data_IF_052813147063
#
_entry.id   IF_052813147063
#
_cell.length_a   1.000
_cell.length_b   1.000
_cell.length_c   1.000
_cell.angle_alpha   90.00
_cell.angle_beta   90.00
_cell.angle_gamma   90.00
#
_symmetry.space_group_name_H-M   'P 1'
#
loop_
_entity.id
_entity.type
_entity.pdbx_description
1 polymer ?
#
# COMPACT_ATOMS: atom_id res chain seq x y z
N UNK A 1 2.76 -1.10 -11.63
CA UNK A 1 2.80 -1.54 -10.35
C UNK A 1 1.92 -0.79 -9.09
N UNK A 2 0.52 -1.04 -8.95
CA UNK A 2 0.25 -0.24 -7.66
C UNK A 2 0.37 -0.83 -6.24
N UNK A 3 1.02 0.01 -5.37
CA UNK A 3 0.76 -0.19 -3.96
C UNK A 3 -1.19 -0.37 -3.17
N UNK A 4 -1.61 -1.24 -2.69
CA UNK A 4 -3.09 -0.84 -2.68
C UNK A 4 -3.06 -1.06 -0.99
N UNK A 5 -3.79 0.27 -0.73
CA UNK A 5 -4.17 0.34 0.99
C UNK A 5 -5.54 0.40 0.82
N UNK A 6 -6.49 -1.32 1.42
CA UNK A 6 -7.62 -0.71 1.61
C UNK A 6 -7.82 -0.94 2.94
N UNK A 7 -9.11 -0.32 3.31
CA UNK A 7 -9.28 0.34 5.11
C UNK A 7 -11.04 -0.32 5.30
N UNK A 8 -11.06 -1.36 6.09
CA UNK A 8 -12.51 -2.44 6.41
C UNK A 8 -12.73 -1.10 7.41
N UNK A 9 -13.55 -0.30 7.77
CA UNK A 9 -14.25 0.13 8.89
C UNK A 9 -14.84 -0.60 9.84
N UNK A 10 -15.26 -2.06 9.17
CA UNK A 10 -15.83 -3.11 10.23
C UNK A 10 -14.93 -3.48 11.17
N UNK A 11 -13.82 -4.00 10.82
CA UNK A 11 -13.00 -4.58 11.31
C UNK A 11 -11.71 -3.86 11.64
N UNK A 12 -12.22 -2.67 11.56
CA UNK A 12 -10.42 -1.59 11.71
C UNK A 12 -9.10 -2.59 10.65
N UNK A 13 -9.24 -2.81 9.70
CA UNK A 13 -8.21 -3.80 9.37
C UNK A 13 -7.84 -2.58 8.10
N UNK A 14 -6.51 -2.06 8.51
CA UNK A 14 -5.69 -1.63 6.83
C UNK A 14 -5.17 -2.83 6.38
N UNK A 15 -5.61 -3.01 4.99
CA UNK A 15 -4.86 -4.65 4.51
C UNK A 15 -3.98 -3.80 3.12
N UNK A 16 -2.88 -3.82 3.23
CA UNK A 16 -1.72 -3.26 2.38
C UNK A 16 -1.34 -4.93 1.68
N UNK A 17 -1.81 -4.08 -0.02
CA UNK A 17 -0.99 -5.59 -0.84
C UNK A 17 -0.33 -4.77 -2.06
N UNK A 18 0.15 -5.86 -3.33
CA UNK A 18 0.67 -5.57 -4.31
C UNK A 18 -0.18 -5.98 -5.52
N UNK A 19 0.11 -5.03 -6.69
CA UNK A 19 -0.83 -5.58 -8.13
C UNK A 19 0.44 -4.96 -8.85
N UNK A 20 0.65 -5.82 -10.27
CA UNK A 20 0.67 -6.00 -11.25
C UNK A 20 0.46 -5.40 -12.16
N UNK A 21 0.28 -4.18 -12.84
CA UNK A 21 -0.66 -4.06 -14.10
C UNK A 21 -0.07 -4.06 -15.09
N UNK A 22 -0.88 -5.22 -16.08
CA UNK A 22 0.10 -5.83 -17.27
C UNK A 22 -0.04 -4.58 -18.48
N UNK A 23 -0.96 -3.88 -18.29
CA UNK A 23 -1.07 -3.00 -19.88
C UNK A 23 -1.63 -1.40 -19.03
N UNK A 24 -0.62 -0.54 -19.98
CA UNK A 24 -1.17 0.48 -18.99
C UNK A 24 -2.70 1.27 -19.62
N UNK A 25 -3.33 1.52 -18.46
CA UNK A 25 -4.77 1.97 -19.00
C UNK A 25 -5.86 1.10 -18.93
N UNK A 26 -5.44 -0.47 -18.63
CA UNK A 26 -6.66 -1.20 -18.73
C UNK A 26 -6.60 -1.60 -17.20
N UNK A 27 -7.53 -1.24 -16.63
CA UNK A 27 -7.81 -1.28 -14.95
C UNK A 27 -7.83 -2.51 -14.37
N UNK A 28 -8.57 -2.94 -15.61
CA UNK A 28 -8.73 -4.63 -15.02
C UNK A 28 -7.69 -5.91 -15.24
N UNK A 29 -6.71 -5.27 -16.05
CA UNK A 29 -5.64 -6.19 -16.71
C UNK A 29 -4.66 -5.83 -15.33
N UNK A 30 -4.62 -6.60 -14.50
CA UNK A 30 -3.54 -7.05 -13.94
C UNK A 30 -3.65 -8.32 -12.75
N UNK A 31 -2.40 -8.57 -12.79
CA UNK A 31 -2.08 -9.65 -11.47
C UNK A 31 -2.05 -9.40 -10.31
N UNK A 32 -2.78 -9.92 -9.32
CA UNK A 32 -2.59 -10.10 -7.55
C UNK A 32 -2.52 -11.20 -7.23
N UNK A 33 -1.86 -12.46 -7.85
CA UNK A 33 -1.34 -14.26 -7.62
C UNK A 33 0.10 -13.42 -6.71
N UNK A 34 0.13 -14.19 -5.70
CA UNK A 34 1.14 -13.72 -4.84
C UNK A 34 2.59 -14.33 -5.84
N UNK A 35 2.65 -15.55 -6.00
CA UNK A 35 3.78 -15.79 -7.15
C UNK A 35 4.40 -15.40 -8.27
N UNK A 36 3.10 -14.63 -8.92
CA UNK A 36 3.41 -13.98 -10.00
C UNK A 36 4.01 -12.57 -10.22
N UNK A 37 3.09 -11.93 -8.80
CA UNK A 37 3.54 -10.39 -8.42
C UNK A 37 5.32 -10.81 -7.66
N UNK A 38 5.57 -11.89 -6.66
CA UNK A 38 7.01 -11.84 -6.42
C UNK A 38 8.07 -11.83 -7.40
N UNK A 39 7.37 -12.92 -8.40
CA UNK A 39 8.62 -13.07 -9.73
C UNK A 39 8.34 -12.13 -10.28
N UNK A 40 7.48 -11.10 -10.71
CA UNK A 40 7.57 -9.75 -11.52
C UNK A 40 8.68 -8.74 -10.46
N UNK A 41 8.50 -8.61 -9.19
CA UNK A 41 9.16 -7.76 -8.67
C UNK A 41 10.35 -8.44 -8.28
N UNK A 42 10.67 -9.66 -7.99
CA UNK A 42 11.99 -9.80 -8.13
C UNK A 42 13.05 -9.22 -9.52
N UNK A 43 12.58 -9.75 -10.92
CA UNK A 43 12.62 -9.39 -12.19
C UNK A 43 12.71 -8.21 -12.42
N UNK A 44 12.42 -7.19 -11.28
CA UNK A 44 12.94 -5.55 -11.54
C UNK A 44 13.86 -5.11 -10.09
N UNK A 45 14.23 -6.21 -9.60
CA UNK A 45 15.06 -5.81 -8.15
C UNK A 45 14.23 -4.83 -7.37
N UNK A 46 12.74 -4.92 -7.31
CA UNK A 46 11.89 -4.28 -6.19
C UNK A 46 12.25 -5.35 -4.86
N UNK A 47 12.25 -4.79 -3.88
CA UNK A 47 12.70 -5.08 -2.41
C UNK A 47 11.12 -4.74 -1.57
N UNK A 48 10.75 -5.76 -0.40
CA UNK A 48 10.31 -5.32 0.54
C UNK A 48 10.18 -3.62 1.10
N UNK A 49 11.53 -2.81 1.13
CA UNK A 49 11.72 -2.18 1.10
C UNK A 49 11.50 -1.40 0.71
N UNK A 50 11.53 -1.22 -0.39
CA UNK A 50 10.97 -0.59 -1.62
C UNK A 50 9.92 -0.21 -1.39
N UNK A 51 8.97 -1.36 -1.50
CA UNK A 51 7.54 -0.72 -0.97
C UNK A 51 7.27 -0.19 -0.33
N UNK A 52 7.66 -0.01 1.00
CA UNK A 52 7.76 0.48 2.63
C UNK A 52 8.11 1.82 2.12
N UNK A 53 9.03 2.00 1.73
CA UNK A 53 9.52 3.61 0.78
C UNK A 53 8.71 4.35 0.36
N UNK A 54 7.71 3.33 -0.58
CA UNK A 54 6.94 4.13 -1.80
C UNK A 54 5.59 4.29 -0.65
N UNK A 55 5.08 3.52 0.03
CA UNK A 55 4.15 3.70 0.91
C UNK A 55 4.28 4.61 1.82
N UNK A 56 5.55 5.16 2.14
CA UNK A 56 5.69 5.68 3.12
C UNK A 56 5.68 7.30 3.13
N UNK A 57 6.23 7.44 1.24
CA UNK A 57 6.68 8.63 0.56
C UNK A 57 4.82 8.94 0.33
N UNK A 58 4.40 8.33 -0.31
CA UNK A 58 3.09 8.55 -1.35
C UNK A 58 1.96 8.79 -0.43
N UNK A 59 1.75 7.47 0.39
CA UNK A 59 0.76 7.72 1.70
C UNK A 59 0.90 8.04 3.02
N UNK A 60 1.98 8.05 3.71
CA UNK A 60 2.33 8.95 4.74
C UNK A 60 2.31 10.19 4.75
N UNK A 61 3.70 11.20 3.62
CA UNK A 61 4.00 12.09 3.78
C UNK A 61 3.64 12.55 2.70
N UNK A 62 2.62 12.00 1.48
CA UNK A 62 1.44 13.28 0.66
C UNK A 62 0.79 12.58 1.66
N UNK A 63 -0.70 11.63 1.20
CA UNK A 63 -1.88 11.96 1.12
C UNK A 63 -2.30 11.95 2.93
N UNK A 64 -1.74 11.22 3.92
CA UNK A 64 -2.46 11.61 5.10
C UNK A 64 -1.81 13.03 5.62
N UNK A 65 -0.45 13.20 5.12
CA UNK A 65 -0.17 14.55 5.71
C UNK A 65 -0.95 16.09 5.20
N UNK A 66 -1.09 15.67 3.75
CA UNK A 66 -1.85 16.39 3.16
C UNK A 66 -3.56 16.43 3.88
N UNK A 67 -4.26 15.47 3.90
CA UNK A 67 -5.30 15.34 5.04
C UNK A 67 -5.11 15.80 6.57
N UNK A 68 -3.93 16.02 7.18
CA UNK A 68 -4.18 17.05 8.33
C UNK A 68 -3.55 18.10 8.35
N UNK A 69 -3.30 18.80 7.37
CA UNK A 69 -3.42 19.97 6.83
C UNK A 69 -4.76 20.81 6.51
N UNK A 70 -5.50 19.90 6.37
CA UNK A 70 -7.04 20.71 6.07
C UNK A 70 -8.43 19.82 6.73
N UNK A 71 -8.07 19.23 7.94
CA UNK A 71 -8.91 18.37 8.81
C UNK A 71 -7.68 18.45 9.66
N UNK A 72 -8.26 19.00 11.16
CA UNK A 72 -7.47 19.11 12.10
C UNK A 72 -7.75 17.68 13.04
N UNK A 73 -6.87 16.49 12.41
CA UNK A 73 -6.99 15.05 12.78
C UNK A 73 -6.46 14.83 14.38
N UNK A 74 -7.29 13.96 15.04
CA UNK A 74 -6.61 13.51 16.43
C UNK A 74 -5.33 12.43 16.35
N UNK A 75 -5.31 11.89 14.96
CA UNK A 75 -4.74 11.19 14.36
C UNK A 75 -3.33 11.94 13.13
N UNK A 76 -2.24 11.12 13.16
CA UNK A 76 -1.56 11.64 12.37
C UNK A 76 -0.74 10.41 11.37
N UNK A 77 -0.04 10.40 10.49
CA UNK A 77 0.59 9.79 9.08
C UNK A 77 1.72 8.91 9.73
N UNK A 78 2.05 9.27 11.22
CA UNK A 78 3.11 8.43 11.97
C UNK A 78 2.16 7.35 13.07
N UNK A 79 0.95 7.63 13.71
CA UNK A 79 0.06 6.80 14.45
C UNK A 79 -1.63 7.25 13.89
N UNK A 80 -1.95 6.12 13.20
CA UNK A 80 -3.20 5.53 12.93
C UNK A 80 -4.55 5.39 13.80
N UNK A 81 -4.11 5.67 14.74
CA UNK A 81 -4.64 4.98 15.69
C UNK A 81 -5.03 3.23 15.94
N UNK A 82 -6.00 3.19 16.45
CA UNK A 82 -6.36 1.80 16.81
C UNK A 82 -7.24 0.81 15.04
N UNK A 83 -6.25 1.21 14.28
CA UNK A 83 -6.30 0.35 13.32
C UNK A 83 -5.29 -1.18 13.52
N UNK A 84 -5.88 -2.14 13.25
CA UNK A 84 -5.17 -3.53 12.67
C UNK A 84 -4.42 -3.22 11.41
N UNK A 85 -3.04 -3.53 10.98
CA UNK A 85 -2.44 -3.04 9.87
C UNK A 85 -1.94 -4.92 9.39
N UNK A 86 -2.00 -5.23 8.52
CA UNK A 86 -1.89 -6.21 7.81
C UNK A 86 -0.94 -6.19 6.20
N UNK A 87 -0.23 -6.60 5.86
CA UNK A 87 0.34 -6.26 5.18
C UNK A 87 1.29 -7.57 4.20
N UNK A 88 0.80 -7.55 2.61
CA UNK A 88 1.18 -8.46 1.84
C UNK A 88 2.84 -9.32 1.94
N UNK A 89 3.60 -8.14 1.80
CA UNK A 89 5.07 -8.36 2.04
C UNK A 89 5.15 -8.32 3.33
N UNK A 90 4.95 -8.79 4.29
CA UNK A 90 5.58 -8.61 5.64
C UNK A 90 6.76 -9.67 5.86
N UNK A 91 6.31 -10.35 4.65
CA UNK A 91 7.45 -11.74 5.27
C UNK A 91 8.18 -12.07 3.83
N UNK A 92 8.29 -10.96 2.67
CA UNK A 92 8.89 -11.30 1.64
C UNK A 92 10.28 -10.56 1.23
#
# INVERSE_FOLDING_TARGET
>A
MWVVAKYNPISKTLIKTVQVILAPGASDDYIEDETQVRAYLKKYGITAKNLDAHYEEIVNQKVLKDWCSIYKSKYSPKDYGQVTVKMQWEKW
#
